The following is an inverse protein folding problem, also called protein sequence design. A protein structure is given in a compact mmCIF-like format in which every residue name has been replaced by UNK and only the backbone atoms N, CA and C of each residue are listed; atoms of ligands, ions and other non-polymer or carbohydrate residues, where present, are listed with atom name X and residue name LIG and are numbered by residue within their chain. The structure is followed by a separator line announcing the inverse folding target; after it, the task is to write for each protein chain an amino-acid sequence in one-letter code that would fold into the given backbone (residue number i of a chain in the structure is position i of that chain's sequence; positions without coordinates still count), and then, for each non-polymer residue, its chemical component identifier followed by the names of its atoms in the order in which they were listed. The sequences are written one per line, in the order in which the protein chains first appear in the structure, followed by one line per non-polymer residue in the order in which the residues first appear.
data_IF_050497787644
#
_entry.id   IF_050497787644
#
_cell.length_a   1.000
_cell.length_b   1.000
_cell.length_c   1.000
_cell.angle_alpha   90.00
_cell.angle_beta   90.00
_cell.angle_gamma   90.00
#
_symmetry.space_group_name_H-M   'P 1'
#
loop_
_entity.id
_entity.type
_entity.pdbx_description
1 polymer ?
#
# COMPACT_ATOMS: atom_id res chain seq x y z
N UNK A 1 34.65 -1.66 -5.41
CA UNK A 1 33.67 -1.49 -4.57
C UNK A 1 33.03 -0.55 -4.31
N UNK A 2 31.79 -0.38 -4.76
CA UNK A 2 31.20 1.14 -4.52
C UNK A 2 30.66 1.16 -3.50
N UNK A 3 31.46 2.48 -2.76
CA UNK A 3 30.93 2.75 -1.59
C UNK A 3 29.08 2.67 -1.42
N UNK A 4 28.77 2.22 0.18
CA UNK A 4 27.12 2.20 0.23
C UNK A 4 26.33 3.41 0.11
N UNK A 5 26.12 4.14 -0.71
CA UNK A 5 25.11 4.91 -0.76
C UNK A 5 23.99 4.14 -1.47
N UNK A 6 22.99 4.69 -1.91
CA UNK A 6 21.88 3.99 -2.29
C UNK A 6 20.86 5.02 -3.71
N UNK A 7 21.51 3.85 -4.37
CA UNK A 7 21.55 4.27 -5.95
C UNK A 7 19.59 4.92 -6.30
N UNK A 8 19.21 5.05 -5.38
CA UNK A 8 17.60 5.40 -5.79
C UNK A 8 17.39 6.51 -5.15
N UNK A 9 16.88 7.59 -5.57
CA UNK A 9 16.45 9.22 -5.64
C UNK A 9 15.13 8.48 -4.85
N UNK A 10 14.19 8.51 -3.53
CA UNK A 10 12.83 9.14 -3.33
C UNK A 10 12.64 10.50 -3.36
N UNK A 11 11.06 10.62 -4.07
CA UNK A 11 10.67 11.83 -4.39
C UNK A 11 9.32 11.29 -4.22
N UNK A 12 8.69 12.97 -3.19
CA UNK A 12 7.28 12.81 -2.55
C UNK A 12 6.36 13.67 -3.97
N UNK A 13 6.02 13.20 -4.73
CA UNK A 13 4.87 13.64 -5.76
C UNK A 13 3.60 13.03 -5.80
N UNK A 14 2.50 13.26 -5.52
CA UNK A 14 1.03 13.20 -6.66
C UNK A 14 1.29 12.81 -7.78
N UNK A 15 1.10 11.60 -8.32
CA UNK A 15 0.94 11.25 -9.59
C UNK A 15 -0.58 11.44 -10.34
N UNK A 16 -1.20 12.52 -10.89
CA UNK A 16 -2.57 11.96 -11.78
C UNK A 16 -2.74 10.89 -12.75
N UNK A 17 -2.08 10.72 -13.87
CA UNK A 17 -1.95 10.10 -14.42
C UNK A 17 -0.81 9.57 -15.09
N UNK A 18 -0.26 8.17 -16.12
CA UNK A 18 1.09 7.60 -16.04
C UNK A 18 1.73 8.77 -17.42
N UNK A 19 1.16 9.07 -17.96
CA UNK A 19 1.34 9.99 -19.35
C UNK A 19 2.57 11.43 -18.58
N UNK A 20 1.95 11.39 -17.51
CA UNK A 20 3.30 13.01 -16.54
C UNK A 20 4.76 12.57 -17.18
N UNK A 21 4.93 10.76 -16.52
CA UNK A 21 6.16 10.17 -16.44
C UNK A 21 6.76 9.99 -17.68
N UNK A 22 6.21 9.88 -18.71
CA UNK A 22 6.57 8.98 -20.45
C UNK A 22 7.70 10.11 -20.96
N UNK A 23 7.47 11.32 -20.70
CA UNK A 23 8.52 11.99 -20.90
C UNK A 23 10.48 12.06 -20.38
N UNK A 24 10.13 11.15 -19.10
CA UNK A 24 11.27 11.65 -17.97
C UNK A 24 11.85 10.10 -17.54
N UNK A 25 11.17 9.15 -17.97
CA UNK A 25 11.61 7.64 -17.79
C UNK A 25 11.93 6.66 -19.19
N UNK A 26 12.46 5.74 -19.40
CA UNK A 26 12.55 5.10 -20.24
C UNK A 26 10.79 3.89 -19.99
N UNK A 27 11.11 3.93 -18.41
CA UNK A 27 10.13 2.50 -17.95
C UNK A 27 9.69 3.30 -16.70
N UNK A 28 8.01 2.92 -16.56
CA UNK A 28 7.60 2.94 -15.39
C UNK A 28 6.93 1.71 -14.45
N UNK A 29 7.35 1.41 -13.14
CA UNK A 29 6.83 0.22 -12.65
C UNK A 29 5.63 1.08 -11.74
N UNK A 30 4.34 0.43 -12.63
CA UNK A 30 3.09 1.27 -11.14
C UNK A 30 3.20 0.33 -10.18
N UNK A 31 3.34 0.91 -8.88
CA UNK A 31 2.91 0.11 -7.62
C UNK A 31 2.03 1.09 -6.90
N UNK A 32 0.80 1.46 -7.71
CA UNK A 32 -0.08 2.38 -7.07
C UNK A 32 -0.90 1.69 -6.06
N UNK A 33 -0.65 0.42 -5.47
CA UNK A 33 -1.65 -0.24 -5.05
C UNK A 33 -3.23 -0.31 -5.62
N UNK A 34 -4.10 -0.15 -4.72
CA UNK A 34 -5.56 0.46 -5.22
C UNK A 34 -6.10 1.46 -6.18
N UNK A 35 -4.96 2.83 -6.40
CA UNK A 35 -5.14 4.06 -6.90
C UNK A 35 -4.28 3.41 -8.40
N UNK A 36 -4.17 2.57 -8.35
CA UNK A 36 -3.67 1.76 -9.75
C UNK A 36 -4.63 1.75 -10.79
N UNK A 37 -6.24 2.13 -10.25
CA UNK A 37 -7.36 1.60 -11.12
C UNK A 37 -7.63 3.35 -11.65
N UNK A 38 -7.15 4.15 -10.91
CA UNK A 38 -7.51 5.77 -11.53
C UNK A 38 -6.48 6.04 -12.45
N UNK A 39 -5.25 5.81 -11.83
CA UNK A 39 -4.00 6.37 -13.08
C UNK A 39 -3.85 5.50 -14.30
N UNK A 40 -3.98 4.48 -13.78
CA UNK A 40 -3.99 3.27 -15.55
C UNK A 40 -5.03 2.97 -15.80
N UNK A 41 -6.39 3.95 -15.47
CA UNK A 41 -8.14 3.67 -15.92
C UNK A 41 -8.34 2.11 -15.80
N UNK A 42 -7.86 1.26 -14.75
CA UNK A 42 -8.00 -0.12 -14.76
C UNK A 42 -9.51 -0.71 -13.72
N UNK A 43 -11.22 -0.68 -14.66
CA UNK A 43 -12.15 -0.79 -13.91
C UNK A 43 -12.15 -1.99 -13.26
N UNK A 44 -11.50 -2.78 -13.04
CA UNK A 44 -11.39 -3.66 -12.71
C UNK A 44 -10.83 -3.94 -11.13
N UNK A 45 -10.31 -2.79 -11.01
CA UNK A 45 -9.45 -2.30 -9.43
C UNK A 45 -10.91 -2.31 -8.76
N UNK A 46 -11.03 -2.75 -7.46
CA UNK A 46 -12.61 -2.20 -6.34
C UNK A 46 -11.88 -2.63 -5.23
N UNK A 47 -11.91 -1.69 -4.00
CA UNK A 47 -11.78 -1.73 -2.50
C UNK A 47 -12.46 -2.50 -1.69
N UNK A 48 -12.10 -3.84 -1.06
CA UNK A 48 -11.90 -4.75 -0.10
C UNK A 48 -11.37 -3.93 1.29
N UNK A 49 -12.63 -3.72 1.74
CA UNK A 49 -12.13 -2.83 3.03
C UNK A 49 -12.15 -4.31 4.30
N UNK A 50 -10.77 -4.01 4.98
CA UNK A 50 -10.71 -4.96 6.31
C UNK A 50 -10.55 -4.17 7.19
N UNK A 51 -11.46 -4.93 8.28
CA UNK A 51 -11.43 -3.81 9.84
C UNK A 51 -10.33 -5.06 10.68
N UNK A 52 -9.57 -4.33 11.53
CA UNK A 52 -8.37 -5.71 11.56
C UNK A 52 -8.52 -4.85 13.83
N UNK A 53 -9.16 -5.75 14.44
CA UNK A 53 -8.75 -5.22 16.04
C UNK A 53 -7.65 -5.03 16.07
N UNK A 54 -6.79 -4.38 17.03
CA UNK A 54 -5.55 -4.13 17.46
C UNK A 54 -5.86 -4.48 18.82
N UNK A 55 -5.67 -6.17 19.51
CA UNK A 55 -5.56 -6.71 20.91
C UNK A 55 -4.08 -5.84 21.14
N UNK A 56 -4.66 -4.83 22.26
CA UNK A 56 -2.89 -4.98 23.08
C UNK A 56 -2.99 -6.12 23.93
N UNK A 57 -1.66 -7.01 23.92
CA UNK A 57 -1.48 -8.32 25.15
C UNK A 57 -1.27 -7.57 26.26
N UNK A 58 -2.16 -7.11 27.10
CA UNK A 58 -2.00 -7.64 28.50
C UNK A 58 -2.00 -8.48 29.15
N UNK A 59 -0.85 -8.82 29.62
CA UNK A 59 -0.43 -9.46 29.99
C UNK A 59 -1.49 -10.37 31.35
N UNK A 60 -2.08 -11.02 31.05
CA UNK A 60 -2.95 -11.84 31.79
C UNK A 60 -3.45 -13.24 31.17
N UNK A 61 -3.16 -14.32 31.55
CA UNK A 61 -3.06 -15.80 31.23
C UNK A 61 -4.56 -15.85 30.30
N UNK A 62 -4.22 -16.51 28.81
CA UNK A 62 -5.28 -16.67 27.91
C UNK A 62 -6.51 -17.37 28.20
N UNK A 63 -7.47 -16.86 28.90
CA UNK A 63 -9.11 -17.69 28.75
C UNK A 63 -9.75 -16.93 27.55
N UNK A 64 -10.13 -17.60 26.38
CA UNK A 64 -10.86 -16.96 25.33
C UNK A 64 -12.15 -17.45 25.56
N UNK A 65 -12.93 -16.51 25.99
CA UNK A 65 -14.27 -16.42 26.55
C UNK A 65 -14.81 -15.79 25.50
N UNK A 66 -15.47 -16.75 24.28
CA UNK A 66 -16.09 -16.58 23.42
C UNK A 66 -17.81 -15.79 23.92
N UNK A 67 -17.92 -14.86 24.14
CA UNK A 67 -18.90 -14.03 24.33
C UNK A 67 -20.03 -14.15 23.16
N UNK A 68 -20.81 -15.24 23.39
CA UNK A 68 -22.24 -15.51 22.89
C UNK A 68 -23.33 -14.96 23.23
N UNK A 69 -23.36 -14.16 22.93
CA UNK A 69 -24.74 -12.89 23.75
C UNK A 69 -25.86 -13.38 22.90
N UNK A 70 -26.77 -14.00 23.59
CA UNK A 70 -28.39 -14.32 23.22
C UNK A 70 -29.21 -12.68 23.35
#
# INVERSE_FOLDING_TARGET
MSNGEARVKFVCRKISTLDELTSEFDLVVNCAGFNAGKIANDPNIFPIRGKLPICQLISQPLHIQFDLGG
#
